data_IF_221042237429
#
_entry.id   IF_221042237429
#
_cell.length_a   1.000
_cell.length_b   1.000
_cell.length_c   1.000
_cell.angle_alpha   90.00
_cell.angle_beta   90.00
_cell.angle_gamma   90.00
#
_symmetry.space_group_name_H-M   'P 1'
#
loop_
_entity.id
_entity.type
_entity.pdbx_description
1 polymer ?
#
# COMPACT_ATOMS: atom_id res chain seq x y z
N UNK A 1 8.95 6.53 39.84
CA UNK A 1 9.00 7.43 38.66
C UNK A 1 7.75 8.88 38.42
N UNK A 2 8.65 10.00 39.47
CA UNK A 2 7.50 11.31 39.52
C UNK A 2 7.11 11.42 38.29
N UNK A 3 5.85 11.51 38.04
CA UNK A 3 5.19 12.33 36.82
C UNK A 3 5.22 13.30 36.99
N UNK A 4 5.69 14.36 36.21
CA UNK A 4 5.83 15.56 35.88
C UNK A 4 4.54 16.18 34.71
N UNK A 5 3.42 16.85 35.62
CA UNK A 5 2.87 17.37 34.94
C UNK A 5 2.91 18.86 33.93
N UNK A 6 3.25 18.22 32.66
CA UNK A 6 3.26 19.86 31.71
C UNK A 6 2.42 20.69 30.69
N UNK A 7 2.47 21.78 31.52
CA UNK A 7 1.23 22.42 31.01
C UNK A 7 0.92 22.34 29.52
N UNK A 8 -0.36 22.42 29.06
CA UNK A 8 -0.41 22.11 27.68
C UNK A 8 -0.19 23.79 26.85
N UNK A 9 0.32 23.75 25.89
CA UNK A 9 0.41 25.25 25.01
C UNK A 9 -0.65 26.00 24.95
N UNK A 10 -1.13 27.29 24.55
CA UNK A 10 -2.31 27.65 24.48
C UNK A 10 -2.40 27.55 22.42
N UNK A 11 -3.65 27.75 22.28
CA UNK A 11 -4.41 27.57 21.32
C UNK A 11 -3.62 28.38 20.47
N UNK A 12 -3.57 29.77 21.19
CA UNK A 12 -2.99 31.18 20.29
C UNK A 12 -1.76 30.76 20.27
N UNK A 13 -0.75 29.95 20.58
CA UNK A 13 0.45 29.77 20.19
C UNK A 13 1.08 29.14 18.77
N UNK A 14 -0.05 29.14 18.15
CA UNK A 14 -0.33 28.51 16.93
C UNK A 14 -0.29 29.22 16.04
N UNK A 15 0.51 29.98 15.22
CA UNK A 15 0.01 30.23 14.05
C UNK A 15 0.31 30.38 12.50
N UNK A 16 -1.46 29.66 12.45
CA UNK A 16 -0.98 29.23 10.89
C UNK A 16 -0.94 30.45 9.80
N UNK A 17 -1.25 31.34 9.59
CA UNK A 17 -0.99 32.50 8.54
C UNK A 17 0.35 32.71 9.04
N UNK A 18 1.38 32.49 9.74
CA UNK A 18 2.57 32.69 9.60
C UNK A 18 3.52 32.19 8.12
N UNK A 19 4.35 33.36 7.42
CA UNK A 19 4.95 32.91 6.63
C UNK A 19 5.56 31.77 6.60
N UNK A 20 5.72 30.49 5.35
CA UNK A 20 6.34 29.50 5.70
C UNK A 20 8.06 29.71 5.81
N UNK A 21 8.60 29.11 7.04
CA UNK A 21 10.06 28.53 6.97
C UNK A 21 10.32 27.96 6.19
N UNK A 22 11.68 28.50 5.81
CA UNK A 22 13.08 27.56 4.98
C UNK A 22 13.06 26.18 5.21
N UNK A 23 13.05 26.11 6.81
CA UNK A 23 13.18 24.52 7.08
C UNK A 23 11.61 23.43 6.81
N UNK A 24 10.17 24.61 6.77
CA UNK A 24 9.35 23.69 6.31
C UNK A 24 9.06 23.94 4.84
N UNK A 25 9.58 25.20 3.97
CA UNK A 25 9.90 24.94 2.66
C UNK A 25 10.39 23.72 2.21
N UNK A 26 12.02 23.32 3.14
CA UNK A 26 12.74 22.00 2.71
C UNK A 26 11.92 20.60 2.89
N UNK A 27 10.84 20.90 4.12
CA UNK A 27 10.27 19.43 3.92
C UNK A 27 9.08 19.48 2.79
N UNK A 28 8.25 20.14 2.20
CA UNK A 28 7.74 20.34 1.51
C UNK A 28 8.24 20.12 0.07
N UNK A 29 9.79 20.71 -0.18
CA UNK A 29 10.48 20.13 -1.15
C UNK A 29 10.81 18.72 -1.60
N UNK A 30 10.95 18.07 0.07
CA UNK A 30 11.17 16.28 0.14
C UNK A 30 10.31 15.61 -0.57
N UNK A 31 9.44 15.93 0.38
CA UNK A 31 7.65 15.49 0.57
C UNK A 31 6.80 15.50 -1.09
N UNK A 32 7.36 16.64 -1.69
CA UNK A 32 7.18 16.41 -3.18
C UNK A 32 7.65 15.43 -4.11
N UNK A 33 8.63 15.42 -3.50
CA UNK A 33 9.88 14.28 -4.32
C UNK A 33 9.71 13.11 -3.67
N UNK A 34 9.22 12.52 -2.95
CA UNK A 34 8.55 11.49 -2.58
C UNK A 34 7.00 10.98 -3.68
N UNK A 35 6.69 12.18 -3.60
CA UNK A 35 5.12 11.87 -4.00
C UNK A 35 5.27 12.05 -5.54
N UNK A 36 5.91 12.44 -6.29
CA UNK A 36 6.04 12.22 -7.38
C UNK A 36 6.24 10.41 -7.56
N UNK A 37 6.84 9.68 -7.14
CA UNK A 37 7.13 8.51 -6.85
C UNK A 37 5.93 7.35 -6.70
N UNK A 38 4.93 8.41 -5.97
CA UNK A 38 3.79 7.53 -5.62
C UNK A 38 3.05 7.14 -7.29
N UNK A 39 2.30 6.10 -6.90
CA UNK A 39 1.28 5.94 -8.47
C UNK A 39 0.20 7.20 -8.29
N UNK A 40 -0.12 7.46 -9.63
CA UNK A 40 -0.94 7.93 -9.79
C UNK A 40 -1.69 8.87 -8.76
N UNK A 41 -2.68 7.66 -8.96
CA UNK A 41 -4.26 7.48 -7.92
C UNK A 41 -3.79 7.99 -6.81
N UNK A 42 -2.32 8.02 -5.98
CA UNK A 42 -2.46 8.53 -4.70
C UNK A 42 -1.65 9.73 -4.72
N UNK A 43 -1.36 10.42 -5.83
CA UNK A 43 -0.47 11.87 -6.21
C UNK A 43 -1.27 12.80 -5.51
N UNK A 44 -1.29 13.96 -4.50
CA UNK A 44 -2.32 15.05 -4.50
C UNK A 44 -2.36 16.28 -5.75
N UNK A 45 -3.38 16.59 -5.58
CA UNK A 45 -3.14 17.75 -6.85
C UNK A 45 -2.97 19.32 -6.73
N UNK A 46 -2.10 19.29 -5.22
CA UNK A 46 -1.61 20.40 -4.50
C UNK A 46 -0.59 21.17 -5.19
N UNK A 47 -0.34 22.28 -5.94
CA UNK A 47 0.38 23.08 -6.37
C UNK A 47 1.71 23.82 -5.40
N UNK A 48 2.26 22.67 -5.28
CA UNK A 48 3.48 23.15 -4.33
C UNK A 48 4.13 24.19 -4.04
N UNK A 49 3.94 25.16 -5.06
CA UNK A 49 4.80 26.81 -5.11
C UNK A 49 3.38 27.64 -5.17
N UNK A 50 2.16 27.28 -4.60
CA UNK A 50 1.03 28.50 -4.11
C UNK A 50 1.31 27.88 -2.44
N UNK A 51 2.26 27.14 -1.93
CA UNK A 51 2.33 27.48 -0.54
C UNK A 51 3.55 28.69 0.18
N UNK A 52 2.31 29.61 0.53
CA UNK A 52 2.95 30.52 1.32
C UNK A 52 3.03 30.41 2.86
N UNK A 53 1.92 30.03 3.20
CA UNK A 53 2.13 29.72 4.92
C UNK A 53 2.52 28.80 5.72
N UNK A 54 2.64 28.54 6.84
CA UNK A 54 3.08 27.47 7.57
C UNK A 54 1.65 26.73 7.72
N UNK A 55 0.83 27.36 7.71
CA UNK A 55 -0.98 26.49 7.72
C UNK A 55 -0.99 25.33 6.51
N UNK A 56 -0.83 25.88 4.98
CA UNK A 56 -0.85 25.04 3.69
C UNK A 56 0.37 24.43 4.00
N UNK A 57 1.34 24.60 4.17
CA UNK A 57 2.60 23.71 4.12
C UNK A 57 2.12 22.30 4.95
N UNK A 58 1.57 22.57 6.15
CA UNK A 58 1.48 21.64 7.34
C UNK A 58 0.15 20.59 6.76
N UNK A 59 -0.72 21.48 5.72
CA UNK A 59 -1.71 20.63 5.28
C UNK A 59 -1.60 19.91 4.15
N UNK A 60 -0.66 20.38 3.30
CA UNK A 60 0.37 19.50 2.29
C UNK A 60 0.68 18.75 2.61
N UNK A 61 1.76 18.72 3.59
CA UNK A 61 2.84 17.31 4.60
C UNK A 61 1.71 16.37 5.00
N UNK A 62 0.70 16.94 5.69
CA UNK A 62 -0.58 15.99 5.91
C UNK A 62 -0.90 15.04 4.96
N UNK A 63 -1.46 15.60 4.06
CA UNK A 63 -2.43 14.74 2.79
C UNK A 63 -1.21 13.81 1.64
N UNK A 64 0.19 14.44 1.89
CA UNK A 64 1.01 13.32 0.83
C UNK A 64 1.06 12.17 2.03
N UNK A 65 1.53 12.73 3.46
CA UNK A 65 1.94 11.74 4.04
C UNK A 65 1.12 10.24 4.41
N UNK A 66 -0.39 11.19 4.54
CA UNK A 66 -1.62 10.43 4.84
C UNK A 66 -1.76 9.41 3.14
N UNK A 67 -1.29 9.54 2.37
CA UNK A 67 -1.57 9.46 0.73
C UNK A 67 -0.09 7.94 0.62
N UNK A 68 0.65 8.46 1.76
CA UNK A 68 1.70 7.56 1.50
C UNK A 68 1.72 6.30 1.98
N UNK A 69 0.94 6.66 3.40
CA UNK A 69 0.34 5.53 4.51
C UNK A 69 -0.35 4.65 3.31
N UNK A 70 -1.50 5.20 2.52
CA UNK A 70 -2.66 4.33 2.15
C UNK A 70 -1.86 3.61 1.20
N UNK A 71 -1.01 4.11 0.39
CA UNK A 71 -0.33 3.74 -0.59
C UNK A 71 0.21 1.85 -0.50
N UNK A 72 1.13 2.46 1.24
CA UNK A 72 1.60 0.96 1.71
C UNK A 72 0.72 0.14 2.16
N UNK A 73 -0.74 0.44 2.68
CA UNK A 73 -1.63 -0.23 3.21
C UNK A 73 -1.96 -0.98 2.28
N UNK A 74 -1.96 -0.52 1.29
CA UNK A 74 -3.20 -1.45 -0.18
C UNK A 74 -1.78 -2.12 -0.95
N UNK A 75 -0.71 -1.89 -0.66
CA UNK A 75 0.83 -3.00 -1.08
C UNK A 75 0.94 -4.19 -0.01
N UNK A 76 0.07 -3.53 1.21
CA UNK A 76 0.38 -4.85 2.21
C UNK A 76 -0.46 -5.80 1.71
N UNK A 77 -2.27 -5.30 1.63
CA UNK A 77 -3.06 -5.94 1.48
C UNK A 77 -3.26 -6.73 0.72
N UNK A 78 -2.69 -6.35 -0.58
CA UNK A 78 -2.66 -6.80 -1.64
C UNK A 78 -1.63 -8.02 -1.29
N UNK A 79 -0.46 -8.12 -0.81
CA UNK A 79 0.45 -9.30 -0.62
C UNK A 79 -0.20 -10.38 0.42
N UNK A 80 -1.13 -9.99 1.31
CA UNK A 80 -1.49 -10.56 2.55
C UNK A 80 -2.88 -11.45 1.37
N UNK A 81 -3.59 -11.10 0.79
CA UNK A 81 -4.48 -11.42 -0.26
C UNK A 81 -3.69 -12.66 -0.76
N UNK A 82 -2.63 -12.20 -1.55
CA UNK A 82 -1.46 -13.40 -2.79
C UNK A 82 -0.94 -14.50 -1.31
N UNK A 83 -0.30 -14.32 -0.57
CA UNK A 83 0.37 -15.34 0.54
C UNK A 83 -1.23 -16.32 0.91
N UNK A 84 -2.33 -15.85 0.76
CA UNK A 84 -3.63 -16.61 1.69
C UNK A 84 -3.95 -17.86 0.05
N UNK A 85 -3.76 -16.71 -1.32
CA UNK A 85 -4.07 -17.61 -2.49
C UNK A 85 -3.56 -18.28 -2.20
N UNK A 86 -1.95 -18.51 -2.29
CA UNK A 86 -0.96 -19.11 -2.66
C UNK A 86 -0.68 -20.62 -1.87
N UNK A 87 -1.40 -19.94 -0.44
CA UNK A 87 -1.72 -21.43 0.84
C UNK A 87 -2.62 -22.26 0.59
N UNK A 88 -3.88 -21.72 0.15
CA UNK A 88 -5.14 -21.92 -0.82
C UNK A 88 -4.80 -22.94 -1.58
N UNK A 89 -3.66 -22.30 -2.55
CA UNK A 89 -3.59 -23.47 -3.91
C UNK A 89 -2.73 -25.21 -3.55
N UNK A 90 -1.96 -24.04 -2.78
CA UNK A 90 -1.37 -25.85 -2.00
C UNK A 90 -2.22 -26.60 -0.75
N UNK A 91 -2.89 -26.56 -0.52
CA UNK A 91 -4.26 -27.25 0.01
C UNK A 91 -4.83 -27.57 -0.77
N UNK A 92 -4.84 -27.23 -2.21
CA UNK A 92 -5.79 -28.59 -2.73
C UNK A 92 -5.55 -29.59 -3.16
N UNK A 93 -6.07 -30.57 -2.33
CA UNK A 93 -5.40 -31.89 -2.30
C UNK A 93 -5.25 -32.38 -4.30
N UNK A 94 -4.27 -32.97 -4.42
CA UNK A 94 -3.44 -33.53 -6.11
C UNK A 94 -4.54 -34.40 -5.95
N UNK A 95 -5.34 -33.68 -7.37
CA UNK A 95 -6.15 -34.79 -7.87
C UNK A 95 -5.54 -35.90 -8.37
N UNK A 96 -5.26 -37.28 -7.72
CA UNK A 96 -4.88 -38.19 -8.56
C UNK A 96 -5.19 -38.62 -9.55
N UNK A 97 -3.78 -38.21 -10.88
CA UNK A 97 -4.04 -38.67 -11.93
C UNK A 97 -4.20 -40.50 -12.43
N UNK A 98 -5.38 -40.62 -11.67
CA UNK A 98 -5.65 -42.65 -11.69
C UNK A 98 -5.50 -42.56 -13.04
N UNK A 99 -4.10 -42.86 -13.70
CA UNK A 99 -4.06 -44.24 -14.44
C UNK A 99 -5.72 -44.68 -14.86
N UNK A 100 -6.03 -44.03 -16.16
CA UNK A 100 -6.63 -45.38 -16.55
C UNK A 100 -6.42 -46.57 -17.44
N UNK A 101 -6.27 -47.50 -16.10
CA UNK A 101 -5.91 -48.51 -16.89
C UNK A 101 -6.99 -49.00 -17.38
N UNK A 102 -6.84 -49.10 -18.35
CA UNK A 102 -7.80 -49.99 -19.79
C UNK A 102 -7.96 -51.00 -19.51
N UNK A 103 -8.44 -51.68 -19.08
CA UNK A 103 -8.13 -53.68 -19.09
C UNK A 103 -8.84 -53.61 -20.34
N UNK A 104 -7.96 -54.52 -21.16
CA UNK A 104 -7.78 -55.19 -22.21
C UNK A 104 -8.69 -55.95 -22.16
N UNK A 105 -9.85 -56.11 -22.62
CA UNK A 105 -10.82 -57.23 -22.77
C UNK A 105 -10.16 -58.08 -23.66
N UNK A 106 -10.06 -59.12 -23.79
CA UNK A 106 -9.66 -60.18 -24.92
C UNK A 106 -11.06 -60.62 -25.56
N UNK A 107 -10.78 -60.39 -26.79
CA UNK A 107 -11.99 -60.76 -27.47
C UNK A 107 -11.12 -61.89 -28.40
N UNK A 108 -11.40 -63.20 -29.03
CA UNK A 108 -11.25 -64.13 -29.77
C UNK A 108 -10.48 -64.05 -31.10
N UNK A 109 -9.87 -64.73 -31.58
CA UNK A 109 -8.90 -65.06 -32.93
C UNK A 109 -10.10 -65.18 -33.63
N UNK A 110 -10.50 -65.09 -34.99
CA UNK A 110 -11.42 -65.79 -36.21
C UNK A 110 -10.43 -65.61 -37.07
N UNK A 111 -10.03 -67.16 -36.74
CA UNK A 111 -8.85 -67.19 -38.54
C UNK A 111 -10.02 -66.90 -40.16
N UNK A 112 -8.95 -66.40 -41.01
CA UNK A 112 -9.28 -66.61 -42.44
C UNK A 112 -9.00 -67.71 -42.83
N UNK A 113 -10.10 -67.87 -43.65
CA UNK A 113 -9.45 -68.84 -44.79
C UNK A 113 -10.73 -68.59 -45.93
#
# INVERSE_FOLDING_TARGET
MDVIDVPRPSTKAINQDRAANALIMAQVSHLQHAERRLPLKYRTEIYTHAIQTEGEAAEYIREVTEAIHKAHADVTKRRSRRGLEIAAAAERPKRNSAVKSKKKSSKPTKKKR
#
